data_IF_327179166064
#
_entry.id   IF_327179166064
#
_cell.length_a   1.000
_cell.length_b   1.000
_cell.length_c   1.000
_cell.angle_alpha   90.00
_cell.angle_beta   90.00
_cell.angle_gamma   90.00
#
_symmetry.space_group_name_H-M   'P 1'
#
loop_
_entity.id
_entity.type
_entity.pdbx_description
1 polymer ?
#
# COMPACT_ATOMS: atom_id res chain seq x y z
N UNK A 1 -2.76 19.43 15.59
CA UNK A 1 -2.47 18.52 15.38
C UNK A 1 -3.32 17.99 14.44
N UNK A 2 -4.94 18.46 14.56
CA UNK A 2 -6.15 17.77 14.28
C UNK A 2 -6.36 18.50 12.54
N UNK A 3 -6.15 19.70 11.91
CA UNK A 3 -5.91 20.48 11.03
C UNK A 3 -4.95 20.05 9.62
N UNK A 4 -3.64 19.69 10.79
CA UNK A 4 -2.69 18.55 9.74
C UNK A 4 -3.02 17.36 9.34
N UNK A 5 -4.02 16.59 10.02
CA UNK A 5 -4.24 14.97 9.58
C UNK A 5 -5.56 15.39 8.90
N UNK A 6 -6.61 16.38 8.64
CA UNK A 6 -7.43 16.59 8.20
C UNK A 6 -6.95 17.19 6.95
N UNK A 7 -6.42 17.57 6.39
CA UNK A 7 -5.16 17.88 4.74
C UNK A 7 -5.16 16.41 4.42
N UNK A 8 -4.46 15.31 5.77
CA UNK A 8 -3.87 14.27 5.15
C UNK A 8 -4.69 13.23 4.68
N UNK A 9 -5.61 13.43 5.43
CA UNK A 9 -7.11 12.53 4.86
C UNK A 9 -7.95 12.53 3.90
N UNK A 10 -8.12 14.09 3.88
CA UNK A 10 -8.44 14.60 2.14
C UNK A 10 -7.83 14.22 0.86
N UNK A 11 -6.12 14.74 1.60
CA UNK A 11 -5.56 14.24 -0.12
C UNK A 11 -5.21 12.57 -0.20
N UNK A 12 -5.50 12.09 0.92
CA UNK A 12 -5.50 10.47 0.73
C UNK A 12 -6.67 10.00 0.22
N UNK A 13 -7.88 10.14 0.41
CA UNK A 13 -9.09 9.91 0.06
C UNK A 13 -9.50 10.32 -1.50
N UNK A 14 -8.52 11.63 -1.89
CA UNK A 14 -8.84 11.98 -2.93
C UNK A 14 -7.90 11.14 -4.28
N UNK A 15 -7.09 10.80 -3.63
CA UNK A 15 -5.89 9.93 -4.01
C UNK A 15 -6.38 8.04 -4.54
N UNK A 16 -7.09 8.00 -3.32
CA UNK A 16 -7.83 6.76 -3.40
C UNK A 16 -8.90 6.36 -4.54
N UNK A 17 -8.66 5.10 -4.85
CA UNK A 17 -9.39 4.20 -5.80
C UNK A 17 -9.93 2.72 -5.74
N UNK A 18 -10.65 2.32 -6.19
CA UNK A 18 -10.81 0.75 -6.64
C UNK A 18 -10.54 0.74 -7.70
N UNK A 19 -10.10 -0.86 -8.06
CA UNK A 19 -9.61 -1.21 -8.96
C UNK A 19 -10.52 -2.55 -9.50
N UNK A 20 -11.36 -2.90 -10.45
CA UNK A 20 -11.92 -4.27 -10.47
C UNK A 20 -11.26 -4.70 -12.32
N UNK A 21 -10.79 -6.06 -11.80
CA UNK A 21 -10.84 -6.84 -13.33
C UNK A 21 -11.85 -7.78 -13.15
N UNK A 22 -12.40 -8.41 -14.21
CA UNK A 22 -13.83 -9.51 -14.40
C UNK A 22 -12.96 -9.81 -16.07
N UNK A 23 -14.42 -10.94 -16.46
CA UNK A 23 -13.62 -11.50 -17.89
C UNK A 23 -14.70 -11.27 -18.35
N UNK A 24 -14.73 -11.02 -19.85
CA UNK A 24 -15.95 -10.57 -20.38
C UNK A 24 -16.70 -12.41 -20.92
N UNK A 25 -17.93 -11.77 -20.45
CA UNK A 25 -19.59 -12.80 -20.90
C UNK A 25 -18.96 -14.68 -19.72
N UNK A 26 -18.39 -14.01 -18.80
CA UNK A 26 -18.14 -14.91 -17.26
C UNK A 26 -18.36 -13.83 -16.04
N UNK A 27 -19.91 -13.12 -15.39
CA UNK A 27 -20.37 -12.65 -14.90
C UNK A 27 -20.00 -13.65 -13.46
N UNK A 28 -20.56 -14.72 -13.65
CA UNK A 28 -20.61 -15.42 -12.34
C UNK A 28 -18.99 -15.95 -11.12
N UNK A 29 -17.91 -15.49 -11.93
CA UNK A 29 -16.74 -16.16 -11.66
C UNK A 29 -16.49 -14.85 -10.58
N UNK A 30 -16.75 -13.50 -10.60
CA UNK A 30 -16.85 -12.86 -9.60
C UNK A 30 -15.90 -11.62 -10.21
N UNK A 31 -15.88 -10.54 -9.77
CA UNK A 31 -14.79 -9.27 -10.05
C UNK A 31 -13.61 -9.46 -9.02
N UNK A 32 -12.10 -9.62 -9.32
CA UNK A 32 -11.42 -9.41 -9.09
C UNK A 32 -10.87 -7.94 -8.59
N UNK A 33 -10.78 -7.69 -7.55
CA UNK A 33 -10.15 -6.30 -6.71
C UNK A 33 -8.91 -6.14 -6.01
N UNK A 34 -8.84 -4.68 -6.25
CA UNK A 34 -7.86 -4.66 -5.37
C UNK A 34 -8.09 -2.70 -5.03
N UNK A 35 -7.47 -2.30 -3.88
CA UNK A 35 -6.93 -0.64 -4.07
C UNK A 35 -6.28 -0.22 -4.73
N UNK A 36 -6.28 1.46 -5.30
CA UNK A 36 -4.94 1.85 -6.11
C UNK A 36 -5.36 3.08 -5.80
N UNK A 37 -3.99 3.62 -6.14
CA UNK A 37 -3.81 5.42 -6.33
C UNK A 37 -4.13 6.34 -6.96
N UNK A 38 -4.54 6.79 -7.25
CA UNK A 38 -4.67 8.50 -8.84
C UNK A 38 -3.31 9.00 -8.73
N UNK A 39 -2.46 8.87 -9.39
CA UNK A 39 -1.00 9.17 -9.38
C UNK A 39 -1.61 10.92 -10.25
N UNK A 40 -2.55 10.76 -11.28
CA UNK A 40 -2.98 11.85 -12.28
C UNK A 40 -4.38 11.66 -12.79
N UNK A 41 -5.08 12.63 -12.10
CA UNK A 41 -6.75 12.76 -12.61
C UNK A 41 -6.59 12.98 -14.13
N UNK A 42 -5.52 13.84 -14.83
CA UNK A 42 -5.26 13.94 -15.90
C UNK A 42 -4.39 13.76 -16.59
N UNK A 43 -3.88 12.57 -17.25
CA UNK A 43 -4.59 12.05 -18.07
C UNK A 43 -5.54 10.80 -17.38
N UNK A 44 -5.59 10.62 -16.21
CA UNK A 44 -6.15 9.56 -15.82
C UNK A 44 -5.32 8.14 -15.43
N UNK A 45 -4.12 8.79 -14.66
CA UNK A 45 -3.10 7.42 -14.27
C UNK A 45 -3.58 6.86 -13.07
N UNK A 46 -3.83 6.03 -13.08
CA UNK A 46 -3.87 4.74 -11.49
C UNK A 46 -3.03 3.55 -11.70
N UNK A 47 -2.46 3.44 -10.37
CA UNK A 47 -1.41 2.25 -9.97
C UNK A 47 -2.18 1.34 -9.00
N UNK A 48 -1.97 0.53 -9.40
CA UNK A 48 -2.63 -0.81 -8.36
C UNK A 48 -1.44 -1.69 -8.14
N UNK A 49 -1.84 -2.85 -7.05
CA UNK A 49 -1.37 -4.22 -7.04
C UNK A 49 -1.52 -5.20 -8.39
N UNK A 50 -0.62 -5.86 -9.10
CA UNK A 50 -0.47 -6.29 -10.45
C UNK A 50 -1.06 -8.12 -10.06
N UNK A 51 -1.67 -8.29 -8.53
CA UNK A 51 -2.12 -9.59 -8.35
C UNK A 51 -3.66 -9.92 -8.83
N UNK A 52 -4.45 -9.19 -8.83
CA UNK A 52 -5.52 -9.20 -9.80
C UNK A 52 -5.97 -9.54 -11.46
N UNK A 53 -4.53 -9.31 -11.74
CA UNK A 53 -4.01 -9.58 -13.46
C UNK A 53 -3.74 -11.05 -13.90
N UNK A 54 -3.12 -11.76 -12.62
CA UNK A 54 -2.49 -13.05 -12.88
C UNK A 54 -3.46 -13.99 -13.31
N UNK A 55 -4.79 -14.17 -13.15
CA UNK A 55 -5.53 -14.82 -13.76
C UNK A 55 -5.76 -14.80 -15.33
N UNK A 56 -5.39 -13.18 -15.88
CA UNK A 56 -5.41 -12.85 -17.30
C UNK A 56 -4.07 -13.14 -18.00
N UNK A 57 -3.27 -13.32 -17.53
CA UNK A 57 -2.12 -13.37 -18.17
C UNK A 57 -2.01 -14.62 -19.09
N UNK A 58 -1.61 -14.11 -20.54
CA UNK A 58 -1.91 -14.88 -21.47
C UNK A 58 -0.25 -16.31 -21.55
N UNK A 59 0.45 -15.97 -21.02
CA UNK A 59 1.72 -16.67 -20.87
C UNK A 59 1.45 -17.76 -19.25
N UNK A 60 0.10 -17.41 -18.85
CA UNK A 60 -0.05 -18.16 -17.11
C UNK A 60 1.04 -16.86 -16.24
N UNK A 61 0.39 -17.57 -14.76
CA UNK A 61 0.67 -17.11 -13.94
C UNK A 61 2.32 -17.08 -13.33
N UNK A 62 3.21 -18.38 -14.04
CA UNK A 62 4.80 -18.01 -13.51
C UNK A 62 5.60 -17.35 -14.21
N UNK A 63 4.93 -16.13 -15.46
CA UNK A 63 5.74 -15.20 -16.00
C UNK A 63 6.08 -14.02 -14.74
N UNK A 64 5.63 -14.05 -13.54
CA UNK A 64 5.55 -13.63 -12.94
C UNK A 64 6.90 -13.74 -11.83
N UNK A 65 7.25 -14.70 -11.33
CA UNK A 65 8.49 -15.56 -11.04
C UNK A 65 9.73 -15.70 -12.34
N UNK A 66 8.93 -15.48 -13.73
CA UNK A 66 10.46 -15.91 -14.62
C UNK A 66 11.95 -15.02 -14.76
N UNK A 67 12.81 -15.61 -14.44
CA UNK A 67 14.08 -14.79 -14.30
C UNK A 67 14.15 -13.35 -14.92
N UNK A 68 14.66 -12.51 -14.63
CA UNK A 68 14.82 -11.22 -15.35
C UNK A 68 13.10 -10.56 -15.92
N UNK A 69 12.41 -11.16 -15.39
CA UNK A 69 10.77 -10.20 -15.75
C UNK A 69 11.29 -9.31 -14.81
N UNK A 70 10.91 -7.54 -14.84
CA UNK A 70 10.63 -7.10 -14.43
C UNK A 70 9.65 -5.69 -14.92
N UNK A 71 9.45 -6.04 -16.31
CA UNK A 71 7.79 -5.59 -16.64
C UNK A 71 7.23 -6.60 -17.80
N UNK A 72 5.77 -6.12 -17.64
CA UNK A 72 5.06 -6.92 -18.80
C UNK A 72 4.22 -5.90 -19.42
N UNK A 73 4.40 -5.90 -20.40
CA UNK A 73 3.56 -4.72 -21.32
C UNK A 73 2.20 -5.02 -21.09
N UNK A 74 1.10 -4.14 -21.84
CA UNK A 74 -0.30 -4.10 -21.20
C UNK A 74 -1.05 -4.98 -22.26
N UNK A 75 -0.45 -5.31 -23.36
CA UNK A 75 -0.77 -6.69 -24.19
C UNK A 75 -0.23 -7.58 -24.06
N UNK A 76 0.03 -8.19 -22.63
CA UNK A 76 0.64 -9.13 -22.13
C UNK A 76 -0.86 -10.14 -21.33
N UNK A 77 -2.15 -9.45 -21.44
CA UNK A 77 -3.15 -10.19 -20.66
C UNK A 77 -3.97 -10.75 -21.67
N UNK A 78 -5.14 -11.34 -21.75
CA UNK A 78 -6.24 -12.05 -22.67
C UNK A 78 -7.50 -10.77 -22.83
N UNK A 79 -7.90 -10.48 -24.20
CA UNK A 79 -8.68 -9.83 -24.86
C UNK A 79 -9.73 -9.68 -24.12
N UNK A 80 -10.21 -10.55 -23.41
CA UNK A 80 -11.52 -10.73 -22.55
C UNK A 80 -11.26 -10.09 -21.41
N UNK A 81 -10.11 -9.38 -20.90
CA UNK A 81 -10.11 -8.53 -19.95
C UNK A 81 -10.63 -7.25 -20.07
N UNK A 82 -11.34 -7.33 -18.71
CA UNK A 82 -12.02 -6.29 -18.42
C UNK A 82 -11.88 -5.11 -17.14
N UNK A 83 -11.04 -4.00 -17.15
CA UNK A 83 -10.88 -3.30 -16.08
C UNK A 83 -11.70 -1.77 -16.03
N UNK A 84 -12.10 -1.58 -14.99
CA UNK A 84 -12.79 -0.49 -14.15
C UNK A 84 -12.00 -0.08 -13.36
N UNK A 85 -12.55 1.22 -12.63
CA UNK A 85 -12.07 1.99 -11.69
C UNK A 85 -13.21 3.00 -11.09
N UNK A 86 -13.01 2.84 -9.76
CA UNK A 86 -13.92 3.63 -8.95
C UNK A 86 -13.59 4.45 -8.24
N UNK A 87 -13.54 5.36 -8.19
CA UNK A 87 -13.07 6.72 -7.25
C UNK A 87 -14.13 7.89 -6.69
N UNK A 88 -13.55 8.25 -5.58
CA UNK A 88 -14.96 9.41 -4.87
C UNK A 88 -14.87 10.84 -5.94
N UNK A 89 -16.21 10.98 -5.88
CA UNK A 89 -15.97 12.40 -6.83
C UNK A 89 -15.25 13.59 -6.22
N UNK A 90 -14.97 14.68 -6.90
CA UNK A 90 -13.69 15.59 -5.96
C UNK A 90 -15.11 16.78 -5.91
N UNK A 91 -15.06 17.00 -4.32
CA UNK A 91 -15.81 18.00 -3.82
C UNK A 91 -16.33 19.38 -4.51
N UNK A 92 -15.64 19.85 -5.66
CA UNK A 92 -15.44 21.06 -6.67
C UNK A 92 -16.47 21.37 -7.43
N UNK A 93 -17.25 20.64 -7.82
CA UNK A 93 -18.60 21.39 -8.41
C UNK A 93 -19.62 22.17 -8.13
N UNK A 94 -19.60 23.15 -8.74
CA UNK A 94 -20.81 24.25 -8.84
C UNK A 94 -22.65 24.03 -7.99
N UNK A 95 -22.31 23.53 -7.49
CA UNK A 95 -23.70 22.80 -6.57
C UNK A 95 -24.36 23.73 -5.86
N UNK A 96 -25.38 25.22 -5.90
CA UNK A 96 -25.68 25.58 -5.22
C UNK A 96 -26.38 25.12 -3.91
N UNK A 97 -25.87 26.32 -2.75
CA UNK A 97 -26.42 26.07 -0.95
C UNK A 97 -27.40 25.49 -0.71
N UNK A 98 -26.52 23.76 0.00
CA UNK A 98 -28.03 23.11 0.85
C UNK A 98 -26.99 23.43 2.03
N UNK A 99 -27.70 23.81 3.44
CA UNK A 99 -27.83 23.56 4.91
C UNK A 99 -26.74 22.93 5.09
N UNK A 100 -26.27 22.80 6.33
CA UNK A 100 -25.01 22.13 7.28
C UNK A 100 -26.43 21.39 7.83
N UNK A 101 -26.80 19.97 6.81
CA UNK A 101 -27.46 19.29 7.50
C UNK A 101 -27.10 17.97 8.27
N UNK A 102 -27.42 18.04 9.32
CA UNK A 102 -26.68 16.96 10.45
C UNK A 102 -26.34 15.76 9.92
N UNK A 103 -25.31 14.81 10.55
CA UNK A 103 -24.49 13.49 9.93
C UNK A 103 -25.62 12.78 9.72
N UNK A 104 -26.21 11.94 8.61
CA UNK A 104 -27.19 11.48 8.40
C UNK A 104 -26.02 9.90 8.31
N UNK A 105 -26.49 8.93 9.08
CA UNK A 105 -26.19 7.43 9.47
C UNK A 105 -26.45 7.56 7.89
N UNK A 106 -25.44 6.95 6.71
CA UNK A 106 -26.25 6.49 5.65
C UNK A 106 -26.18 4.93 5.97
N UNK A 107 -27.24 4.33 5.55
CA UNK A 107 -28.00 3.01 5.83
C UNK A 107 -27.32 2.28 4.22
N UNK A 108 -26.26 1.79 4.02
CA UNK A 108 -25.59 0.80 3.11
C UNK A 108 -26.70 0.24 2.30
N UNK A 109 -26.83 0.05 0.95
CA UNK A 109 -27.80 -0.85 0.22
C UNK A 109 -27.71 -2.29 0.69
N UNK A 110 -26.29 -2.98 0.84
CA UNK A 110 -26.16 -3.95 1.92
C UNK A 110 -26.79 -4.27 3.20
N UNK A 111 -27.14 -3.65 3.73
CA UNK A 111 -27.98 -4.18 5.17
C UNK A 111 -29.77 -4.58 4.69
N UNK A 112 -30.24 -4.47 3.39
CA UNK A 112 -30.98 -5.41 3.20
C UNK A 112 -31.55 -7.08 3.08
N UNK A 113 -31.63 -7.69 3.51
CA UNK A 113 -32.14 -9.10 3.11
C UNK A 113 -33.47 -9.29 2.69
N UNK A 114 -33.85 -7.81 2.25
CA UNK A 114 -35.14 -8.50 1.12
C UNK A 114 -35.21 -7.62 -0.05
N UNK A 115 -35.33 -8.22 -1.06
CA UNK A 115 -35.54 -7.41 -2.64
C UNK A 115 -36.60 -6.79 -2.24
N UNK A 116 -36.65 -5.40 -1.49
CA UNK A 116 -37.79 -3.90 -1.39
C UNK A 116 -38.21 -3.32 -2.55
N UNK A 117 -39.00 -2.65 -2.99
CA UNK A 117 -38.90 -1.55 -4.11
C UNK A 117 -37.98 -0.65 -4.46
N UNK A 118 -37.23 -0.05 -5.68
CA UNK A 118 -36.10 0.92 -5.68
C UNK A 118 -36.67 2.07 -4.62
N UNK A 119 -36.07 1.77 -3.55
CA UNK A 119 -36.75 3.34 -2.44
C UNK A 119 -35.62 4.12 -3.48
N UNK A 120 -36.21 5.42 -3.77
CA UNK A 120 -35.72 6.51 -4.30
C UNK A 120 -34.96 7.52 -3.52
N UNK A 121 -34.28 6.74 -2.70
CA UNK A 121 -33.09 7.49 -2.10
C UNK A 121 -32.03 7.74 -2.43
N UNK A 122 -32.22 8.52 -3.33
CA UNK A 122 -30.54 9.29 -3.52
C UNK A 122 -28.96 8.87 -4.08
N UNK A 123 -29.64 8.35 -5.55
CA UNK A 123 -28.61 7.88 -6.39
C UNK A 123 -27.12 8.85 -6.47
N UNK A 124 -26.89 9.55 -5.77
CA UNK A 124 -26.20 10.87 -5.67
C UNK A 124 -24.68 11.08 -5.51
N UNK A 125 -24.59 9.31 -4.81
CA UNK A 125 -23.01 9.71 -3.99
C UNK A 125 -21.78 9.14 -4.77
N UNK A 126 -21.61 8.15 -5.74
CA UNK A 126 -20.50 7.59 -5.99
C UNK A 126 -20.60 7.80 -7.81
N UNK A 127 -19.50 8.15 -8.50
CA UNK A 127 -19.62 8.27 -9.71
C UNK A 127 -19.94 6.41 -10.21
N UNK A 128 -20.42 6.41 -11.36
CA UNK A 128 -20.16 5.20 -12.03
C UNK A 128 -18.79 4.39 -12.45
N UNK A 129 -18.39 3.62 -12.06
CA UNK A 129 -17.07 2.63 -12.72
C UNK A 129 -16.63 3.41 -13.83
N UNK A 130 -15.48 3.95 -14.02
CA UNK A 130 -14.74 4.19 -15.53
C UNK A 130 -14.08 2.84 -15.86
N UNK A 131 -14.08 2.63 -17.21
CA UNK A 131 -13.60 1.98 -18.14
C UNK A 131 -11.89 2.46 -18.05
N UNK A 132 -10.85 1.23 -17.65
CA UNK A 132 -9.72 1.15 -18.18
C UNK A 132 -8.81 0.40 -18.64
N UNK A 133 -7.67 0.73 -18.93
CA UNK A 133 -6.85 0.03 -20.05
C UNK A 133 -5.34 -0.60 -18.78
N UNK A 134 -4.73 -1.86 -19.27
CA UNK A 134 -3.48 -1.48 -18.86
C UNK A 134 -2.59 -0.99 -19.47
N UNK A 135 -1.77 -0.47 -19.29
CA UNK A 135 -0.55 0.47 -19.54
C UNK A 135 0.62 -0.58 -19.35
N UNK A 136 0.97 -1.34 -17.93
CA UNK A 136 2.08 -2.37 -18.09
C UNK A 136 1.93 -2.57 -16.42
N UNK A 137 2.15 -3.82 -16.72
CA UNK A 137 3.03 -4.95 -15.23
C UNK A 137 3.99 -4.19 -14.97
N UNK A 138 4.21 -4.06 -13.60
CA UNK A 138 6.04 -4.03 -13.18
C UNK A 138 6.24 -4.54 -11.91
N UNK A 139 7.50 -5.19 -11.72
CA UNK A 139 8.16 -5.26 -10.50
C UNK A 139 8.73 -4.49 -10.05
N UNK A 140 9.09 -4.24 -8.75
CA UNK A 140 10.28 -3.61 -8.34
C UNK A 140 11.11 -4.42 -8.23
N UNK A 141 12.57 -4.42 -8.80
CA UNK A 141 13.89 -5.13 -8.39
C UNK A 141 14.32 -4.94 -7.42
N UNK A 142 14.30 -3.43 -6.83
CA UNK A 142 15.06 -3.40 -5.57
C UNK A 142 14.09 -3.98 -4.55
N UNK A 143 12.56 -3.89 -4.66
CA UNK A 143 12.10 -4.24 -3.34
C UNK A 143 12.20 -5.93 -3.08
N UNK A 144 12.25 -6.58 -4.12
CA UNK A 144 12.35 -8.10 -4.60
C UNK A 144 13.87 -8.42 -3.62
N UNK A 145 14.76 -7.69 -4.36
CA UNK A 145 16.39 -7.85 -3.78
C UNK A 145 16.09 -7.53 -2.15
N UNK A 146 15.35 -7.36 -1.57
CA UNK A 146 15.35 -6.62 -0.04
C UNK A 146 14.54 -7.97 0.61
N UNK A 147 13.47 -8.22 -0.34
CA UNK A 147 12.46 -9.44 0.51
C UNK A 147 12.95 -10.58 0.46
N UNK A 148 13.68 -10.97 -0.80
CA UNK A 148 14.25 -12.06 -0.34
C UNK A 148 15.66 -12.27 0.31
N UNK A 149 16.19 -11.24 0.81
CA UNK A 149 17.39 -11.27 1.37
C UNK A 149 17.08 -11.29 3.12
N UNK A 150 15.79 -10.86 3.26
CA UNK A 150 15.20 -10.62 4.60
C UNK A 150 14.15 -12.38 4.51
N UNK A 151 13.66 -12.49 3.68
CA UNK A 151 12.41 -13.90 4.29
C UNK A 151 13.14 -14.93 3.14
N UNK A 152 13.96 -14.86 2.16
CA UNK A 152 14.37 -16.21 1.29
C UNK A 152 15.37 -17.10 1.66
N UNK A 153 15.49 -17.46 3.00
CA UNK A 153 16.35 -18.15 3.87
C UNK A 153 15.20 -19.00 4.18
N UNK A 154 15.96 -20.77 4.14
CA UNK A 154 15.05 -21.75 5.22
C UNK A 154 14.22 -21.60 6.51
N UNK A 155 14.79 -20.17 7.17
CA UNK A 155 14.32 -19.95 8.35
C UNK A 155 13.38 -19.12 8.40
N UNK A 156 13.20 -18.08 6.72
CA UNK A 156 12.06 -17.79 6.62
C UNK A 156 10.53 -18.50 6.43
N UNK A 157 10.63 -19.76 6.42
CA UNK A 157 9.49 -21.17 5.78
C UNK A 157 8.07 -20.46 6.92
N UNK A 158 8.50 -19.62 7.95
CA UNK A 158 7.56 -19.41 9.15
C UNK A 158 6.85 -18.40 8.23
N UNK A 159 7.03 -17.20 7.69
CA UNK A 159 6.95 -16.08 7.29
C UNK A 159 5.63 -16.57 5.88
N UNK A 160 4.33 -16.18 6.24
CA UNK A 160 3.53 -16.08 4.62
C UNK A 160 3.75 -14.25 4.95
N UNK A 161 3.10 -13.96 3.52
CA UNK A 161 2.47 -12.39 3.30
C UNK A 161 1.14 -12.80 2.43
N UNK A 162 -0.13 -13.06 2.93
CA UNK A 162 -1.51 -13.73 2.68
C UNK A 162 -2.64 -12.95 2.70
N UNK A 163 -3.47 -12.35 2.54
CA UNK A 163 -4.51 -12.11 2.73
C UNK A 163 -5.64 -12.90 3.17
N UNK A 164 -5.57 -13.94 3.72
CA UNK A 164 -6.53 -14.95 4.33
C UNK A 164 -5.59 -15.62 5.51
N UNK A 165 -6.11 -16.09 6.71
CA UNK A 165 -5.45 -16.57 7.59
C UNK A 165 -4.79 -17.92 7.12
N UNK A 166 -4.13 -18.99 8.00
CA UNK A 166 -3.24 -19.75 7.36
C UNK A 166 -4.47 -21.35 8.07
N UNK A 167 -5.21 -20.88 8.45
CA UNK A 167 -6.50 -22.35 8.70
C UNK A 167 -7.32 -22.13 8.01
N UNK A 168 -7.87 -20.80 7.33
CA UNK A 168 -8.83 -20.88 6.15
C UNK A 168 -8.67 -22.11 4.94
N UNK A 169 -9.64 -22.95 3.92
CA UNK A 169 -9.01 -23.52 2.88
C UNK A 169 -8.56 -23.04 1.83
N UNK A 170 -7.66 -22.36 2.27
CA UNK A 170 -6.97 -21.85 0.76
C UNK A 170 -6.10 -22.76 -0.06
N UNK A 171 -6.73 -22.60 -1.36
CA UNK A 171 -5.54 -23.75 -2.11
C UNK A 171 -4.39 -23.22 -2.12
N UNK A 172 -3.29 -24.23 -2.02
CA UNK A 172 -1.66 -24.16 -2.11
C UNK A 172 -1.61 -23.31 -3.00
N UNK A 173 -2.37 -23.61 -4.33
CA UNK A 173 -1.58 -22.87 -5.54
C UNK A 173 -2.22 -21.49 -5.32
N UNK A 174 -3.26 -20.70 -4.17
CA UNK A 174 -3.52 -19.60 -4.43
C UNK A 174 -2.84 -18.77 -3.23
N UNK A 175 -2.36 -19.42 -2.59
CA UNK A 175 -1.08 -18.71 -1.51
C UNK A 175 -0.02 -18.07 -2.51
N UNK A 176 0.36 -19.53 -2.80
CA UNK A 176 1.89 -19.18 -4.16
C UNK A 176 1.70 -18.29 -5.05
N UNK A 177 0.25 -18.26 -5.52
CA UNK A 177 -0.11 -16.50 -6.23
C UNK A 177 0.22 -16.07 -5.71
N UNK A 178 -0.23 -15.10 -4.38
CA UNK A 178 -0.07 -13.93 -3.86
C UNK A 178 1.65 -13.93 -3.48
N UNK A 179 2.08 -14.70 -3.27
CA UNK A 179 3.59 -14.57 -3.46
C UNK A 179 4.18 -14.35 -4.41
N UNK A 180 3.84 -14.84 -5.67
CA UNK A 180 4.31 -14.72 -7.25
C UNK A 180 4.14 -13.22 -7.66
N UNK A 181 3.03 -12.93 -6.81
CA UNK A 181 2.26 -11.62 -6.98
C UNK A 181 2.82 -9.89 -6.63
N UNK A 182 3.24 -10.63 -5.16
CA UNK A 182 3.54 -9.42 -4.07
C UNK A 182 4.21 -8.35 -4.76
N UNK A 183 5.08 -8.44 -5.22
CA UNK A 183 6.32 -6.99 -5.94
C UNK A 183 5.72 -6.57 -6.95
N UNK A 184 4.53 -7.00 -7.76
CA UNK A 184 3.75 -6.91 -8.77
C UNK A 184 3.17 -5.74 -8.60
N UNK A 185 3.04 -4.77 -9.39
CA UNK A 185 2.31 -3.29 -9.55
C UNK A 185 1.61 -3.22 -10.85
N UNK A 186 0.48 -2.75 -11.25
CA UNK A 186 -0.40 -2.18 -12.27
C UNK A 186 -0.51 -0.75 -12.57
N UNK A 187 0.43 -0.10 -13.56
CA UNK A 187 -0.25 1.27 -14.03
C UNK A 187 -1.33 0.88 -15.20
N UNK A 188 -2.32 1.73 -14.97
CA UNK A 188 -3.35 2.09 -15.77
C UNK A 188 -3.73 3.40 -16.29
N UNK A 189 -4.71 3.30 -17.63
CA UNK A 189 -4.89 4.73 -18.22
C UNK A 189 -6.51 4.43 -17.87
N UNK A 190 -7.03 5.56 -17.16
CA UNK A 190 -8.61 5.44 -17.46
C UNK A 190 -9.05 6.18 -18.56
N UNK A 191 -10.40 5.97 -19.32
CA UNK A 191 -10.97 5.96 -20.25
C UNK A 191 -11.82 7.48 -19.54
N UNK A 192 -11.16 9.12 -19.61
CA UNK A 192 -11.96 9.43 -19.57
C UNK A 192 -12.26 10.83 -21.03
N UNK A 193 -13.33 10.96 -21.27
CA UNK A 193 -13.91 11.89 -22.00
C UNK A 193 -12.97 13.22 -21.68
N UNK A 194 -13.43 13.87 -23.15
CA UNK A 194 -12.30 15.49 -22.60
C UNK A 194 -13.22 16.36 -21.53
N UNK A 195 -14.22 16.28 -21.61
CA UNK A 195 -15.24 17.15 -20.35
C UNK A 195 -14.62 16.57 -19.18
N UNK A 196 -14.94 15.05 -18.67
CA UNK A 196 -14.37 14.51 -17.56
C UNK A 196 -12.92 14.71 -17.82
N UNK A 197 -11.68 14.64 -18.23
CA UNK A 197 -11.02 15.09 -17.96
C UNK A 197 -10.00 16.68 -17.90
N UNK A 198 -11.25 17.44 -18.30
CA UNK A 198 -11.45 19.05 -17.59
C UNK A 198 -11.74 19.19 -16.49
N UNK A 199 -12.89 18.69 -16.47
CA UNK A 199 -13.50 18.48 -14.80
C UNK A 199 -12.32 17.74 -14.03
N UNK A 200 -11.96 16.72 -13.82
CA UNK A 200 -11.43 15.86 -12.80
C UNK A 200 -9.63 16.45 -13.03
N UNK A 201 -9.66 17.89 -13.38
CA UNK A 201 -8.38 18.18 -13.34
C UNK A 201 -7.55 19.17 -12.39
N UNK A 202 -6.79 17.93 -11.67
CA UNK A 202 -6.35 18.39 -10.11
C UNK A 202 -4.97 18.06 -10.21
N UNK A 203 -3.93 18.50 -9.42
CA UNK A 203 -2.30 18.35 -9.21
C UNK A 203 -1.97 17.12 -9.23
N UNK A 204 -1.30 15.98 -9.66
CA UNK A 204 -0.43 15.16 -9.69
C UNK A 204 -0.14 14.69 -7.72
N UNK A 205 -0.42 13.64 -7.65
CA UNK A 205 0.04 13.54 -5.92
C UNK A 205 1.61 13.68 -5.87
N UNK A 206 1.71 13.94 -4.87
CA UNK A 206 3.25 14.39 -4.78
C UNK A 206 4.18 13.06 -3.86
N UNK A 207 5.14 12.87 -4.63
CA UNK A 207 6.04 11.28 -4.32
C UNK A 207 7.00 11.74 -3.02
N UNK A 208 7.41 11.04 -1.76
CA UNK A 208 8.31 11.45 -0.97
C UNK A 208 9.36 10.55 -1.52
N UNK A 209 10.86 10.99 -1.23
CA UNK A 209 11.81 10.31 -1.79
C UNK A 209 11.91 8.67 -1.04
N UNK A 210 12.51 8.04 -1.40
CA UNK A 210 13.15 6.82 -0.31
C UNK A 210 14.20 7.68 0.50
N UNK A 211 13.57 7.08 2.25
CA UNK A 211 14.58 7.33 3.07
C UNK A 211 14.31 8.95 3.48
N UNK A 212 13.63 9.76 2.93
CA UNK A 212 13.04 11.01 3.65
C UNK A 212 12.01 10.76 4.72
N UNK A 213 11.17 9.64 4.72
CA UNK A 213 10.48 9.55 5.55
C UNK A 213 11.24 8.86 7.09
N UNK A 214 11.11 8.96 8.23
CA UNK A 214 12.05 8.56 9.40
C UNK A 214 10.94 7.48 10.11
N UNK A 215 11.97 6.15 10.35
CA UNK A 215 11.39 5.42 11.35
C UNK A 215 10.48 6.26 12.23
N UNK A 216 9.51 5.62 13.14
CA UNK A 216 8.05 6.32 14.09
C UNK A 216 7.56 7.17 13.03
N UNK A 217 7.86 7.53 11.96
CA UNK A 217 6.91 9.17 11.27
C UNK A 217 5.56 8.01 11.29
N UNK A 218 4.45 9.34 11.32
CA UNK A 218 3.13 9.02 11.51
C UNK A 218 2.76 8.72 9.53
N UNK A 219 2.05 7.75 9.76
CA UNK A 219 1.78 7.50 8.10
C UNK A 219 0.20 7.52 7.93
N UNK A 220 -0.69 6.97 7.32
CA UNK A 220 -2.02 6.94 7.07
C UNK A 220 -1.95 6.54 5.99
N UNK A 221 -2.71 5.06 6.00
CA UNK A 221 -3.13 4.23 4.26
C UNK A 221 -4.44 4.58 4.28
N UNK A 222 -4.59 4.80 2.94
CA UNK A 222 -5.67 4.41 2.63
C UNK A 222 -6.22 3.40 1.52
N UNK A 223 -7.05 2.60 1.54
CA UNK A 223 -7.65 1.45 0.73
C UNK A 223 -8.86 1.42 1.04
N UNK A 224 -9.26 0.39 -0.18
CA UNK A 224 -10.71 0.33 -0.30
C UNK A 224 -10.82 -1.55 -0.20
N UNK A 225 -10.61 -1.55 1.10
CA UNK A 225 -10.70 -3.43 1.05
C UNK A 225 -12.23 -3.56 1.23
N UNK A 226 -12.56 -5.29 0.34
CA UNK A 226 -13.59 -5.85 -0.01
C UNK A 226 -14.37 -4.77 -1.16
N UNK A 227 -13.62 -3.27 -1.81
CA UNK A 227 -14.07 -2.18 -2.37
C UNK A 227 -14.99 -2.72 -3.51
N UNK A 228 -14.82 -3.77 -4.29
CA UNK A 228 -15.84 -4.07 -5.19
C UNK A 228 -17.06 -4.88 -4.97
N UNK A 229 -16.94 -5.19 -3.65
CA UNK A 229 -17.97 -5.94 -2.74
C UNK A 229 -19.63 -5.22 -2.40
N UNK A 230 -18.73 -3.86 -1.71
CA UNK A 230 -19.55 -3.13 -0.97
C UNK A 230 -18.43 -1.54 -1.32
N UNK A 231 -18.92 -0.66 -2.16
CA UNK A 231 -18.33 0.25 -1.88
C UNK A 231 -18.84 1.35 -1.31
N UNK A 232 -19.71 1.56 -1.02
CA UNK A 232 -20.54 2.29 0.16
C UNK A 232 -19.85 2.37 1.12
N UNK A 233 -19.44 1.48 1.86
CA UNK A 233 -18.82 1.40 3.03
C UNK A 233 -17.40 1.69 3.07
N UNK A 234 -16.91 0.68 2.02
CA UNK A 234 -15.33 0.27 2.03
C UNK A 234 -14.62 1.01 1.28
N UNK A 235 -15.17 1.73 0.39
CA UNK A 235 -14.61 3.09 -0.39
C UNK A 235 -13.56 3.78 0.12
N UNK A 236 -12.13 4.25 -0.13
CA UNK A 236 -11.35 5.28 0.72
C UNK A 236 -11.60 5.12 2.48
N UNK A 237 -11.48 3.96 2.91
CA UNK A 237 -11.44 3.40 4.45
C UNK A 237 -9.73 3.77 4.31
N UNK A 238 -9.70 4.60 5.72
CA UNK A 238 -8.55 5.64 6.36
C UNK A 238 -7.94 4.54 7.84
N UNK A 239 -6.65 4.32 7.60
CA UNK A 239 -5.95 3.95 8.80
C UNK A 239 -4.92 4.09 9.08
N UNK A 240 -4.39 4.61 10.40
CA UNK A 240 -3.52 4.78 10.84
C UNK A 240 -2.39 4.24 11.53
N UNK A 241 -0.85 4.17 11.54
CA UNK A 241 0.05 3.86 11.88
C UNK A 241 1.35 4.47 11.95
N UNK A 242 2.65 4.20 12.14
CA UNK A 242 3.68 4.45 12.02
C UNK A 242 4.56 3.81 10.96
N UNK A 243 5.68 4.59 10.16
CA UNK A 243 6.70 3.33 9.89
C UNK A 243 7.63 2.63 10.66
N UNK A 244 6.89 1.61 10.59
CA UNK A 244 7.65 0.83 11.96
C UNK A 244 8.97 0.42 11.12
N UNK A 245 9.47 0.12 10.22
CA UNK A 245 10.95 -0.17 9.96
C UNK A 245 10.88 0.02 8.18
N UNK A 246 12.41 -0.23 7.87
CA UNK A 246 12.75 0.13 6.63
C UNK A 246 14.04 -1.00 6.42
N UNK A 247 13.53 -1.06 5.08
CA UNK A 247 14.82 -1.69 4.61
C UNK A 247 14.98 -1.55 3.14
N UNK A 248 15.75 -0.68 2.45
CA UNK A 248 15.77 -0.43 1.17
C UNK A 248 14.55 0.16 0.70
N UNK A 249 13.52 -0.44 -0.40
CA UNK A 249 12.02 -0.07 -0.54
C UNK A 249 10.90 -0.63 -0.34
N UNK A 250 11.58 -1.72 0.43
CA UNK A 250 10.78 -2.57 1.32
C UNK A 250 10.32 -2.01 2.64
N UNK A 251 9.23 -1.36 3.27
CA UNK A 251 9.11 -0.76 4.04
C UNK A 251 8.19 -2.00 5.29
N UNK A 252 7.33 -1.53 6.15
CA UNK A 252 6.82 -2.16 7.20
C UNK A 252 6.16 -1.12 8.00
N UNK A 253 4.92 -1.05 8.24
CA UNK A 253 3.54 -0.38 9.06
C UNK A 253 2.77 -0.96 9.70
N UNK A 254 2.63 -0.43 11.44
CA UNK A 254 1.39 -0.99 11.74
C UNK A 254 0.44 -0.61 11.39
N UNK A 255 -0.08 0.15 10.83
CA UNK A 255 -1.36 0.44 10.46
C UNK A 255 -1.98 -0.30 10.09
N UNK A 256 -3.48 -0.52 10.40
CA UNK A 256 -4.27 -1.98 10.09
C UNK A 256 -5.13 -1.64 8.87
N UNK A 257 -4.44 -2.82 7.84
CA UNK A 257 -5.03 -3.23 6.57
C UNK A 257 -5.73 -4.54 6.75
N UNK A 258 -6.97 -4.00 5.67
CA UNK A 258 -7.68 -5.65 5.18
C UNK A 258 -7.57 -6.06 4.01
N UNK A 259 -7.93 -7.17 3.77
CA UNK A 259 -7.91 -8.08 2.16
C UNK A 259 -8.86 -7.12 1.78
N UNK A 260 -8.32 -6.82 0.00
CA UNK A 260 -8.45 -5.75 -0.93
C UNK A 260 -7.68 -4.41 -0.48
N UNK A 261 -7.01 -4.31 0.27
CA UNK A 261 -6.17 -3.04 0.47
C UNK A 261 -4.92 -3.09 -0.24
N UNK A 262 -4.88 -3.91 -0.83
CA UNK A 262 -3.39 -4.60 -1.76
C UNK A 262 -3.59 -3.40 -2.80
N UNK A 263 -2.56 -2.39 -3.29
CA UNK A 263 -2.07 -1.41 -4.08
C UNK A 263 -2.83 0.10 -3.80
N UNK A 264 -3.39 -0.07 -2.31
CA UNK A 264 -3.49 1.33 -1.43
C UNK A 264 -2.69 2.16 -1.33
N UNK A 265 -2.48 3.06 -1.07
CA UNK A 265 -1.45 4.76 -0.98
C UNK A 265 -1.79 4.81 0.21
N UNK A 266 0.10 4.71 0.75
CA UNK A 266 0.28 5.35 1.84
C UNK A 266 1.09 6.53 2.09
N UNK A 267 0.18 7.25 3.00
CA UNK A 267 0.65 9.11 2.68
C UNK A 267 1.07 9.61 4.63
N UNK A 268 2.18 10.25 4.52
CA UNK A 268 2.35 11.59 5.50
C UNK A 268 1.81 12.21 5.59
N UNK A 269 1.55 12.26 6.94
CA UNK A 269 1.01 13.88 7.22
C UNK A 269 1.62 14.74 7.43
N UNK A 270 3.05 14.86 6.94
CA UNK A 270 3.79 16.07 6.77
C UNK A 270 5.01 15.27 5.81
N UNK A 271 5.04 16.00 5.00
CA UNK A 271 3.84 17.31 4.29
C UNK A 271 2.65 16.20 4.20
N UNK A 272 1.39 16.79 3.86
CA UNK A 272 0.24 16.20 4.12
C UNK A 272 -0.14 15.61 2.77
N UNK A 273 -0.62 14.43 2.69
CA UNK A 273 -1.02 13.52 1.15
C UNK A 273 0.31 13.44 0.76
N UNK A 274 2.00 13.76 0.94
CA UNK A 274 2.67 12.93 0.14
C UNK A 274 2.82 11.57 0.16
N UNK A 275 2.53 10.81 -1.18
CA UNK A 275 2.31 9.67 -1.07
C UNK A 275 4.25 8.74 -0.87
N UNK A 276 3.97 8.08 0.33
CA UNK A 276 5.30 7.10 0.68
C UNK A 276 5.62 6.17 -0.19
N UNK A 277 4.70 5.16 -0.21
CA UNK A 277 4.25 3.49 -0.67
C UNK A 277 3.60 2.86 -0.75
N UNK A 278 3.07 2.01 -1.59
CA UNK A 278 1.87 1.39 -1.85
C UNK A 278 1.54 -0.21 -0.76
N UNK A 279 0.67 -0.28 -0.38
CA UNK A 279 0.76 -2.18 0.50
C UNK A 279 0.54 -2.97 -0.91
N UNK A 280 1.89 -3.54 -0.36
CA UNK A 280 1.99 -4.97 -0.86
C UNK A 280 1.36 -5.91 -0.53
N UNK A 281 1.52 -6.34 0.69
CA UNK A 281 0.69 -7.24 1.80
C UNK A 281 -0.15 -6.64 2.80
N UNK A 282 -1.24 -6.80 3.00
CA UNK A 282 -1.75 -6.47 4.17
C UNK A 282 -1.58 -6.81 5.40
N UNK A 283 -1.64 -8.04 5.28
CA UNK A 283 -1.23 -9.14 6.67
C UNK A 283 -0.16 -9.59 6.65
N UNK A 284 1.17 -9.98 7.34
CA UNK A 284 2.14 -10.44 7.69
C UNK A 284 2.21 -11.87 8.70
N UNK A 285 2.28 -12.69 8.42
CA UNK A 285 2.02 -13.99 9.53
C UNK A 285 3.66 -13.99 9.84
N UNK A 286 3.52 -14.87 10.49
CA UNK A 286 4.60 -15.67 11.13
C UNK A 286 4.25 -16.59 12.26
N UNK A 287 4.83 -18.08 12.15
CA UNK A 287 4.07 -19.12 12.43
C UNK A 287 3.08 -19.11 12.92
N UNK A 288 1.99 -18.81 11.98
CA UNK A 288 0.88 -18.60 11.76
C UNK A 288 0.09 -17.56 12.74
N UNK A 289 0.47 -16.76 13.66
CA UNK A 289 0.08 -15.68 14.33
C UNK A 289 0.63 -14.79 13.02
N UNK A 290 -0.90 -13.65 13.36
CA UNK A 290 -1.01 -12.45 12.54
C UNK A 290 0.07 -11.61 13.10
N UNK A 291 1.44 -10.91 12.52
CA UNK A 291 2.30 -10.03 13.85
C UNK A 291 1.40 -8.86 13.76
N UNK A 292 0.98 -8.38 13.35
CA UNK A 292 0.21 -7.01 13.60
C UNK A 292 1.24 -5.76 12.58
N UNK A 293 1.79 -6.55 11.25
CA UNK A 293 2.56 -5.76 10.74
C UNK A 293 2.21 -5.58 8.79
N UNK A 294 1.93 -4.86 8.27
CA UNK A 294 1.71 -4.42 6.73
C UNK A 294 3.10 -3.99 5.87
N UNK A 295 2.87 -5.08 5.04
CA UNK A 295 4.20 -5.05 4.32
C UNK A 295 4.02 -3.88 2.85
N UNK A 296 4.96 -3.15 2.69
CA UNK A 296 4.93 -1.86 2.21
C UNK A 296 5.67 -2.06 0.89
N UNK A 297 5.78 -1.21 -0.50
CA UNK A 297 6.48 -1.27 -1.14
C UNK A 297 6.95 0.01 -1.58
N UNK A 298 7.81 1.03 -1.75
CA UNK A 298 8.58 2.39 -1.52
C UNK A 298 8.01 3.09 -2.93
N UNK A 299 6.88 4.08 -2.82
CA UNK A 299 6.67 4.09 -4.06
C UNK A 299 7.79 5.04 -5.22
N UNK A 300 8.25 6.24 -4.66
CA UNK A 300 9.90 6.50 -5.41
C UNK A 300 10.19 5.60 -6.45
N UNK A 301 11.10 4.36 -5.94
CA UNK A 301 11.65 3.93 -6.66
C UNK A 301 10.51 2.91 -7.65
N UNK A 302 9.63 2.48 -7.40
CA UNK A 302 8.43 2.05 -7.84
C UNK A 302 8.12 2.98 -8.87
N UNK A 303 8.41 3.94 -8.93
CA UNK A 303 7.84 4.78 -10.28
C UNK A 303 8.77 5.00 -10.75
N UNK A 304 10.24 4.96 -10.24
CA UNK A 304 11.46 5.00 -11.42
C UNK A 304 11.38 3.86 -12.44
N UNK A 305 10.97 2.79 -11.65
CA UNK A 305 10.78 1.53 -12.58
C UNK A 305 9.81 1.81 -13.34
N UNK A 306 8.87 2.46 -13.52
CA UNK A 306 7.74 2.61 -14.29
C UNK A 306 8.25 3.53 -15.45
N UNK A 307 8.80 4.86 -14.90
CA UNK A 307 9.43 5.54 -16.04
C UNK A 307 10.36 4.78 -16.90
N UNK A 308 11.00 3.64 -16.45
CA UNK A 308 12.31 3.09 -17.17
C UNK A 308 11.59 2.03 -18.04
N UNK A 309 10.44 1.98 -17.66
CA UNK A 309 9.60 0.64 -17.99
C UNK A 309 9.18 1.27 -19.76
N UNK A 310 8.21 2.41 -19.08
CA UNK A 310 7.46 3.08 -20.41
C UNK A 310 8.31 3.77 -21.35
N UNK A 311 9.63 4.30 -21.40
CA UNK A 311 10.75 4.70 -21.55
C UNK A 311 11.46 3.14 -22.75
N UNK A 312 11.08 1.90 -22.48
CA UNK A 312 11.62 1.10 -22.79
C UNK A 312 10.52 0.18 -24.06
N UNK A 313 9.13 0.94 -23.57
CA UNK A 313 8.26 -0.11 -24.67
C UNK A 313 8.33 0.72 -25.78
N UNK A 314 7.95 2.14 -25.94
CA UNK A 314 7.84 2.68 -27.61
C UNK A 314 7.97 4.00 -27.68
N UNK A 315 8.42 4.75 -28.14
CA UNK A 315 8.61 6.25 -27.48
C UNK A 315 7.78 7.35 -27.86
N UNK A 316 5.84 6.58 -28.28
CA UNK A 316 4.88 7.59 -28.06
C UNK A 316 4.61 7.16 -26.68
N UNK A 317 5.09 6.39 -25.88
CA UNK A 317 4.61 6.13 -24.48
C UNK A 317 5.63 7.27 -23.31
N UNK A 318 6.95 7.36 -23.91
CA UNK A 318 7.61 8.70 -23.22
C UNK A 318 6.78 9.76 -22.82
N UNK A 319 5.77 10.17 -23.33
CA UNK A 319 4.94 11.19 -23.14
C UNK A 319 4.37 11.11 -21.82
N UNK A 320 3.55 9.52 -21.60
CA UNK A 320 3.24 9.25 -20.36
C UNK A 320 3.84 9.19 -19.02
N UNK A 321 5.59 9.13 -19.18
CA UNK A 321 6.65 8.86 -18.05
C UNK A 321 6.57 10.35 -17.59
N UNK A 322 6.36 11.21 -19.03
CA UNK A 322 6.67 12.63 -18.09
C UNK A 322 5.26 13.26 -17.20
N UNK A 323 4.38 12.32 -17.29
CA UNK A 323 3.31 12.79 -16.52
C UNK A 323 3.14 12.22 -15.48
N UNK A 324 4.42 11.26 -14.84
CA UNK A 324 4.32 10.55 -13.96
C UNK A 324 4.77 11.60 -12.76
N UNK A 325 4.02 11.20 -11.34
CA UNK A 325 4.10 12.08 -10.32
C UNK A 325 6.07 12.41 -9.81
N UNK A 326 6.12 13.69 -9.71
CA UNK A 326 7.65 13.69 -9.27
C UNK A 326 8.34 13.52 -8.27
N UNK A 327 9.29 13.17 -7.65
CA UNK A 327 9.60 12.37 -6.29
C UNK A 327 10.18 14.07 -5.60
N UNK A 328 9.15 14.81 -4.88
CA UNK A 328 9.31 16.47 -3.81
C UNK A 328 9.95 16.17 -2.90
N UNK A 329 11.52 16.42 -3.11
CA UNK A 329 12.37 16.64 -1.81
C UNK A 329 11.85 17.40 -0.90
N UNK A 330 10.36 17.52 -0.13
CA UNK A 330 10.42 18.59 0.51
C UNK A 330 11.54 18.32 2.09
N UNK A 331 12.21 19.33 2.59
CA UNK A 331 12.78 19.03 3.78
C UNK A 331 11.66 18.80 4.79
N UNK A 332 11.42 17.81 5.69
CA UNK A 332 11.21 17.25 6.41
C UNK A 332 11.54 18.46 7.44
N UNK A 333 10.21 18.94 8.01
CA UNK A 333 10.42 20.45 8.60
C UNK A 333 11.17 19.87 10.26
N UNK A 334 11.74 20.92 10.63
CA UNK A 334 13.02 20.53 11.72
C UNK A 334 12.09 19.73 12.73
N UNK A 335 12.81 18.79 13.45
CA UNK A 335 12.10 17.82 14.49
C UNK A 335 11.45 18.64 15.33
N UNK A 336 10.06 17.89 15.61
CA UNK A 336 8.94 18.48 16.69
C UNK A 336 9.62 18.64 17.73
N UNK A 337 9.76 19.52 18.50
CA UNK A 337 10.38 19.73 19.34
C UNK A 337 11.91 19.00 20.12
N UNK A 338 12.91 19.74 20.69
CA UNK A 338 13.93 19.03 21.50
C UNK A 338 13.79 17.15 21.64
N UNK A 339 14.06 16.55 21.24
CA UNK A 339 14.07 15.24 21.80
C UNK A 339 14.83 15.24 23.23
N UNK A 340 14.16 15.22 24.46
CA UNK A 340 14.87 15.03 25.50
C UNK A 340 16.32 14.26 25.24
N UNK A 341 17.70 13.90 25.88
CA UNK A 341 18.79 13.52 26.00
C UNK A 341 18.54 11.93 24.85
N UNK A 342 19.65 11.51 24.18
CA UNK A 342 18.90 10.74 22.95
C UNK A 342 18.54 9.18 23.96
N UNK A 343 18.33 8.75 24.72
CA UNK A 343 17.80 7.85 25.96
C UNK A 343 16.14 7.86 26.01
N UNK A 344 15.90 9.24 26.04
CA UNK A 344 14.38 9.50 26.89
C UNK A 344 13.57 8.95 26.01
N UNK A 345 12.89 8.05 26.79
CA UNK A 345 11.42 7.56 26.25
C UNK A 345 12.00 6.49 24.55
N UNK A 346 13.08 6.11 24.71
CA UNK A 346 13.60 5.09 23.45
C UNK A 346 12.97 3.83 23.51
N UNK A 347 12.10 3.03 22.81
CA UNK A 347 11.94 1.79 22.78
C UNK A 347 13.18 0.99 22.38
N UNK A 348 13.61 -0.14 23.64
CA UNK A 348 14.79 -0.94 23.40
C UNK A 348 14.86 -2.26 23.14
N UNK A 349 15.51 -2.54 22.58
CA UNK A 349 15.57 -4.11 22.48
C UNK A 349 16.18 -5.19 23.65
N UNK A 350 15.57 -5.74 24.69
CA UNK A 350 15.87 -6.39 25.83
C UNK A 350 15.89 -8.18 25.90
N UNK A 351 17.36 -8.32 25.76
CA UNK A 351 17.85 -10.11 25.59
C UNK A 351 18.10 -10.76 27.20
N UNK A 352 17.83 -11.77 27.17
CA UNK A 352 18.16 -12.04 28.15
C UNK A 352 18.33 -14.13 28.05
N UNK A 353 19.32 -14.19 27.65
CA UNK A 353 19.57 -15.96 27.22
C UNK A 353 18.72 -15.62 26.08
N UNK A 354 17.87 -16.81 25.44
CA UNK A 354 17.09 -16.93 24.51
C UNK A 354 15.51 -16.18 25.09
N UNK A 355 15.45 -15.17 25.87
CA UNK A 355 14.04 -14.94 25.73
C UNK A 355 14.09 -13.00 25.55
N UNK A 356 13.55 -12.73 24.58
CA UNK A 356 13.86 -11.37 24.84
C UNK A 356 12.00 -10.01 24.80
N UNK A 357 12.46 -9.31 24.68
CA UNK A 357 10.96 -8.27 24.45
C UNK A 357 11.09 -6.58 24.26
N UNK A 358 10.64 -6.18 24.30
CA UNK A 358 10.68 -4.57 24.83
C UNK A 358 10.96 -4.04 25.81
N UNK A 359 12.09 -2.94 26.16
CA UNK A 359 11.84 -2.09 27.08
C UNK A 359 12.13 -0.96 26.58
N UNK A 360 11.73 0.26 27.71
CA UNK A 360 11.89 1.78 27.79
C UNK A 360 13.15 2.39 28.25
N UNK A 361 14.16 3.14 27.40
CA UNK A 361 15.27 3.86 28.18
C UNK A 361 14.58 4.85 29.53
N UNK A 362 14.78 4.83 30.63
CA UNK A 362 14.23 5.85 31.19
C UNK A 362 15.18 7.10 32.37
N UNK A 363 16.45 6.16 32.32
CA UNK A 363 17.66 6.62 32.48
C UNK A 363 18.76 6.45 31.85
N UNK A 364 20.20 7.24 31.93
CA UNK A 364 20.97 6.12 31.35
C UNK A 364 21.83 5.04 32.32
N UNK A 365 21.83 4.14 31.36
CA UNK A 365 22.00 2.55 31.69
C UNK A 365 20.57 2.06 32.79
N UNK A 366 19.70 2.16 32.39
CA UNK A 366 18.35 1.91 33.29
C UNK A 366 17.31 1.81 32.05
N UNK A 367 16.91 0.70 32.55
CA UNK A 367 15.47 0.38 31.18
C UNK A 367 14.75 -0.46 32.13
N UNK A 368 13.14 -0.09 31.58
CA UNK A 368 12.16 -0.38 32.40
C UNK A 368 11.25 -1.72 31.45
N UNK A 369 11.30 -2.52 31.28
CA UNK A 369 11.10 -4.40 30.66
C UNK A 369 10.12 -5.36 31.51
N UNK A 370 9.10 -5.67 31.01
CA UNK A 370 8.18 -6.47 31.25
C UNK A 370 9.22 -7.83 31.97
N UNK A 371 8.46 -8.51 32.88
CA UNK A 371 9.35 -9.57 34.09
C UNK A 371 9.47 -11.02 33.15
N UNK A 372 8.74 -11.36 32.09
CA UNK A 372 9.24 -12.10 31.77
C UNK A 372 10.34 -12.56 30.51
N UNK A 373 10.89 -11.33 30.27
CA UNK A 373 12.50 -10.89 30.21
C UNK A 373 13.69 -10.97 30.68
N UNK A 374 13.25 -10.63 32.06
CA UNK A 374 14.26 -10.60 33.32
C UNK A 374 14.19 -12.17 34.47
N UNK A 375 14.10 -13.11 33.62
CA UNK A 375 14.00 -14.63 34.57
C UNK A 375 14.78 -14.22 35.46
N UNK A 376 14.32 -14.92 36.94
CA UNK A 376 14.99 -14.70 38.19
C UNK A 376 16.64 -15.50 38.57
N UNK A 377 17.18 -15.82 37.60
CA UNK A 377 18.25 -16.35 37.73
C UNK A 377 19.48 -15.43 37.40
N UNK A 378 20.73 -15.17 37.05
CA UNK A 378 21.89 -14.47 37.01
C UNK A 378 22.00 -14.64 35.65
N UNK A 379 21.39 -13.93 34.67
CA UNK A 379 21.64 -14.41 32.87
C UNK A 379 22.20 -12.56 32.98
N UNK A 380 22.91 -12.71 31.88
CA UNK A 380 23.49 -11.11 31.69
C UNK A 380 22.59 -10.92 30.51
N UNK A 381 22.11 -9.69 30.88
CA UNK A 381 20.96 -8.52 30.07
C UNK A 381 21.49 -8.17 29.18
N UNK A 382 21.58 -8.06 27.42
CA UNK A 382 22.02 -7.34 26.74
C UNK A 382 20.48 -6.69 26.24
N UNK A 383 20.94 -4.97 26.22
CA UNK A 383 20.20 -4.04 26.00
C UNK A 383 20.86 -3.54 24.34
N UNK A 384 19.93 -3.10 23.11
CA UNK A 384 20.02 -2.51 22.18
C UNK A 384 18.84 -1.83 22.14
N UNK A 385 19.66 -0.47 21.74
CA UNK A 385 19.29 1.00 21.68
C UNK A 385 19.24 1.27 20.14
N UNK A 386 19.83 0.40 18.93
CA UNK A 386 20.11 0.52 17.89
C UNK A 386 20.23 -0.81 16.84
N UNK A 387 19.56 -1.63 16.06
CA UNK A 387 19.62 -2.51 15.13
C UNK A 387 21.12 -2.86 15.06
N UNK A 388 21.85 -4.28 15.42
CA UNK A 388 23.30 -4.51 14.96
C UNK A 388 23.23 -3.85 13.61
N UNK A 389 24.32 -2.98 13.34
CA UNK A 389 25.03 -2.94 11.65
C UNK A 389 25.36 -4.09 11.51
N UNK A 390 24.46 -4.94 10.72
CA UNK A 390 25.16 -6.01 9.73
C UNK A 390 27.14 -5.54 9.15
N UNK A 391 28.33 -5.97 9.83
CA UNK A 391 29.15 -5.56 9.54
C UNK A 391 29.40 -5.65 8.12
N UNK A 392 29.43 -4.58 6.97
CA UNK A 392 29.85 -4.69 5.86
C UNK A 392 31.25 -5.58 5.98
N UNK A 393 31.13 -7.19 5.02
CA UNK A 393 32.32 -7.85 4.84
C UNK A 393 33.22 -6.85 4.55
N UNK A 394 34.56 -6.82 5.45
CA UNK A 394 35.45 -6.61 5.26
C UNK A 394 36.09 -7.68 3.82
N UNK A 395 36.67 -6.75 2.97
CA UNK A 395 37.57 -7.67 1.88
C UNK A 395 39.02 -7.90 2.32
N UNK A 396 39.00 -9.64 2.71
CA UNK A 396 40.37 -9.51 3.04
C UNK A 396 41.45 -9.75 1.30
N UNK A 397 41.48 -8.34 1.74
CA UNK A 397 42.89 -8.04 0.55
C UNK A 397 44.12 -7.54 0.38
N UNK A 398 44.42 -7.94 1.58
CA UNK A 398 46.21 -7.78 1.59
C UNK A 398 47.22 -9.24 2.44
#
# INVERSE_FOLDING_TARGET
>A
MGRQWESAMRAAEQAGCVVSASRAGQPEAGPWSCSGVILSRSPGLVLCHGGIFAPFLRAGREVLTAAGAVFLPGDSCSDDLRLHVQWAPTAAGPVGGVERGSPSLCTPQCAGLEPGPPASYRRRLQQPPLPAELLLLLSCPAFWAHFARLFGDETAEQWRFASVAPDDEVLEDEEEDQLRALGWFALLGVRLSQEEAEEERGPAVAVAPLGAVPKGAPLLVCGSPFGAFCPDIFLNTLSRGVLSNVAGPLLLTDARCLPGTEGGGVFTARPAGTLVALVAAPLCWKSREWVGLTLLCAAAPLLRAVRAALGRLFPSTAALAALLPPEVGVPWGLPLRDPGPPWAAAAVLVECGTVWGSGVAVAPRLVVTCRHVSPREAARVLVRSTPPKHNRQQHPGQ
#
